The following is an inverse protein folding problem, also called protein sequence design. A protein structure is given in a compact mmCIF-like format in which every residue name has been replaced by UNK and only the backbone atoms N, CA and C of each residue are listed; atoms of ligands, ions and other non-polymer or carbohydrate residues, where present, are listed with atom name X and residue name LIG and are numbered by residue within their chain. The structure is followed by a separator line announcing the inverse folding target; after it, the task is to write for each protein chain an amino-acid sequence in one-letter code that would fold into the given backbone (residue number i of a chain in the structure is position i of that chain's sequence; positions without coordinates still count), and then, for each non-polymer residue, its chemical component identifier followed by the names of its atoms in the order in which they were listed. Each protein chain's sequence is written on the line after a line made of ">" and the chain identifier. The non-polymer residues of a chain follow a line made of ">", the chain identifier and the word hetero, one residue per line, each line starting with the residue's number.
data_IF_373402265393
#
_entry.id   IF_373402265393
#
_cell.length_a   1.000
_cell.length_b   1.000
_cell.length_c   1.000
_cell.angle_alpha   90.00
_cell.angle_beta   90.00
_cell.angle_gamma   90.00
#
_symmetry.space_group_name_H-M   'P 1'
#
loop_
_entity.id
_entity.type
_entity.pdbx_description
1 polymer ?
#
# COMPACT_ATOMS: atom_id res chain seq x y z
N UNK A 1 -24.57 -9.73 15.71
CA UNK A 1 -24.98 -8.69 15.34
C UNK A 1 -23.71 -8.24 14.89
N UNK A 2 -22.92 -8.63 14.13
CA UNK A 2 -21.91 -8.15 13.79
C UNK A 2 -21.36 -6.76 13.44
N UNK A 3 -20.66 -5.62 13.94
CA UNK A 3 -20.55 -4.83 13.88
C UNK A 3 -19.27 -4.69 12.51
N UNK A 4 -19.33 -4.82 11.04
CA UNK A 4 -18.65 -4.18 10.30
C UNK A 4 -18.34 -3.11 10.04
N UNK A 5 -17.16 -2.96 10.96
CA UNK A 5 -16.51 -1.10 10.53
C UNK A 5 -15.81 -1.35 9.28
N UNK A 6 -16.15 -1.01 7.80
CA UNK A 6 -15.56 -1.05 6.57
C UNK A 6 -14.29 -0.36 7.12
N UNK A 7 -13.12 -1.00 7.03
CA UNK A 7 -11.93 -0.77 6.72
C UNK A 7 -11.60 0.35 5.65
N UNK A 8 -11.14 2.00 5.75
CA UNK A 8 -10.80 2.38 5.05
C UNK A 8 -9.74 2.32 3.91
N UNK A 9 -10.08 2.42 2.27
CA UNK A 9 -9.10 2.72 1.39
C UNK A 9 -7.89 2.78 1.66
N UNK A 10 -7.25 3.48 2.87
CA UNK A 10 -5.93 4.08 3.37
C UNK A 10 -5.65 2.76 4.14
N UNK A 11 -6.04 2.34 5.09
CA UNK A 11 -5.60 1.14 6.25
C UNK A 11 -5.94 0.09 5.00
N UNK A 12 -6.26 -0.23 3.69
CA UNK A 12 -6.75 -1.44 3.01
C UNK A 12 -5.44 -2.01 2.38
N UNK A 13 -4.87 -0.25 1.34
CA UNK A 13 -3.52 -0.10 0.86
C UNK A 13 -2.48 -0.48 2.11
N UNK A 14 -1.98 0.34 3.13
CA UNK A 14 -1.63 0.15 4.00
C UNK A 14 -1.05 -1.70 4.49
N UNK A 15 -2.27 -2.10 4.87
CA UNK A 15 -2.00 -3.22 4.99
C UNK A 15 -1.25 -3.99 4.27
N UNK A 16 -1.78 -3.87 2.92
CA UNK A 16 -1.56 -4.89 1.41
C UNK A 16 -0.16 -4.46 1.79
N UNK A 17 0.77 -3.36 1.22
CA UNK A 17 1.73 -2.99 1.04
C UNK A 17 2.99 -3.44 2.23
N UNK A 18 2.52 -3.29 3.39
CA UNK A 18 3.40 -3.81 4.87
C UNK A 18 3.69 -5.81 4.55
N UNK A 19 2.03 -5.96 3.85
CA UNK A 19 2.27 -7.32 4.07
C UNK A 19 3.25 -7.47 3.30
N UNK A 20 3.17 -7.07 1.82
CA UNK A 20 4.00 -7.29 0.25
C UNK A 20 5.66 -6.86 0.65
N UNK A 21 5.60 -5.65 1.93
CA UNK A 21 7.36 -5.82 1.63
C UNK A 21 7.97 -6.77 3.01
N UNK A 22 7.12 -7.62 3.65
CA UNK A 22 8.07 -8.38 4.66
C UNK A 22 8.80 -8.18 5.46
N UNK A 23 9.58 -8.68 5.20
CA UNK A 23 11.04 -7.98 6.27
C UNK A 23 11.99 -7.27 5.58
N UNK A 24 12.10 -6.45 4.40
CA UNK A 24 12.69 -5.72 3.91
C UNK A 24 12.48 -3.95 4.53
N UNK A 25 13.31 -3.63 4.85
CA UNK A 25 13.49 -2.11 5.14
C UNK A 25 12.65 -1.23 4.48
N UNK A 26 11.94 -0.32 5.02
CA UNK A 26 11.35 0.74 3.96
C UNK A 26 12.18 1.52 3.10
N UNK A 27 13.36 1.69 2.98
CA UNK A 27 14.21 2.14 2.13
C UNK A 27 14.76 1.19 1.12
N UNK A 28 14.77 0.11 1.82
CA UNK A 28 15.20 -0.78 0.49
C UNK A 28 13.70 -1.06 -0.76
N UNK A 29 12.67 -1.39 -0.04
CA UNK A 29 11.45 -1.59 -0.45
C UNK A 29 10.84 -0.16 -1.12
N UNK A 30 10.50 1.05 -0.79
CA UNK A 30 10.84 1.74 -1.46
C UNK A 30 11.41 2.51 -2.87
N UNK A 31 12.36 1.77 -2.88
CA UNK A 31 13.91 1.45 -3.75
C UNK A 31 12.55 0.68 -4.92
N UNK A 32 12.25 -0.71 -4.36
CA UNK A 32 11.86 -1.94 -5.49
C UNK A 32 10.83 -1.19 -6.10
N UNK A 33 9.79 -0.55 -5.28
CA UNK A 33 8.29 0.18 -5.76
C UNK A 33 8.59 1.63 -6.59
N UNK A 34 10.21 2.25 -6.78
CA UNK A 34 10.31 3.17 -7.47
C UNK A 34 9.59 4.25 -6.62
N UNK A 35 9.38 4.70 -5.30
CA UNK A 35 8.78 6.06 -4.75
C UNK A 35 9.92 6.02 -3.59
N UNK A 36 9.94 7.15 -2.77
CA UNK A 36 10.56 7.88 -1.69
C UNK A 36 10.52 6.93 -0.63
N UNK A 37 11.38 6.88 0.68
CA UNK A 37 11.22 6.03 1.49
C UNK A 37 9.69 6.65 2.29
N UNK A 38 10.09 8.44 1.99
CA UNK A 38 8.81 9.09 2.92
C UNK A 38 7.68 8.90 2.03
N UNK A 39 7.31 8.51 1.32
CA UNK A 39 6.16 8.38 0.61
C UNK A 39 5.81 6.46 0.56
N UNK A 40 6.43 5.64 1.06
CA UNK A 40 6.10 4.65 1.58
C UNK A 40 5.67 4.82 2.99
N UNK A 41 6.40 5.29 3.76
CA UNK A 41 5.95 5.76 5.01
C UNK A 41 4.87 6.15 5.45
N UNK A 42 4.37 6.91 4.72
CA UNK A 42 2.82 7.49 4.66
C UNK A 42 2.07 6.34 4.27
N UNK A 43 2.49 5.94 2.74
CA UNK A 43 1.11 4.67 2.53
C UNK A 43 1.11 3.88 3.74
N UNK A 44 2.06 3.18 4.51
CA UNK A 44 1.63 2.20 5.28
C UNK A 44 1.48 3.00 6.53
N UNK A 45 1.28 4.31 7.31
CA UNK A 45 0.94 4.88 8.31
C UNK A 45 -0.44 4.92 7.93
N UNK A 46 -1.20 4.62 6.44
CA UNK A 46 -2.48 5.18 6.21
C UNK A 46 -2.68 7.14 6.33
N UNK A 47 -1.51 7.59 6.41
CA UNK A 47 -1.78 9.02 6.27
C UNK A 47 -1.57 9.75 5.01
N UNK A 48 -2.54 10.71 4.53
CA UNK A 48 -2.38 11.45 3.61
C UNK A 48 -2.64 10.71 2.38
N UNK A 49 -3.86 11.78 1.29
CA UNK A 49 -3.84 11.27 0.08
C UNK A 49 -3.07 10.53 -1.24
N UNK A 50 -3.20 9.36 -1.43
CA UNK A 50 -2.09 8.74 -2.75
C UNK A 50 -2.25 9.69 -3.70
N UNK A 51 -1.72 9.80 -4.29
CA UNK A 51 -1.89 10.44 -5.72
C UNK A 51 -2.62 8.96 -6.97
N UNK A 52 -3.10 8.90 -7.48
CA UNK A 52 -3.41 7.87 -8.46
C UNK A 52 -2.09 7.73 -9.32
N UNK A 53 -1.05 8.73 -9.81
CA UNK A 53 0.30 8.71 -10.15
C UNK A 53 1.00 7.58 -9.36
N UNK A 54 0.77 7.68 -8.23
CA UNK A 54 1.83 6.94 -7.35
C UNK A 54 1.33 5.25 -6.73
N UNK A 55 -0.07 5.32 -7.07
CA UNK A 55 -0.83 4.05 -7.11
C UNK A 55 -0.18 3.13 -8.69
N UNK A 56 -0.39 4.01 -9.63
CA UNK A 56 0.48 3.36 -11.37
C UNK A 56 1.87 3.01 -10.99
N UNK A 57 1.86 3.83 -10.06
CA UNK A 57 4.18 3.37 -10.13
C UNK A 57 4.00 2.37 -9.15
N UNK A 58 3.30 2.36 -8.32
CA UNK A 58 3.50 0.62 -7.28
C UNK A 58 3.25 -0.10 -8.16
N UNK A 59 1.44 -0.04 -8.86
CA UNK A 59 1.12 -1.21 -9.65
C UNK A 59 2.21 -2.06 -10.80
N UNK A 60 2.46 -0.70 -11.12
CA UNK A 60 3.83 -1.62 -12.67
C UNK A 60 5.10 -1.79 -11.62
N UNK A 61 5.46 -1.91 -10.27
CA UNK A 61 6.46 -2.75 -9.53
C UNK A 61 5.98 -3.49 -9.40
N UNK A 62 4.94 -3.89 -8.71
CA UNK A 62 4.42 -5.11 -8.10
C UNK A 62 3.80 -6.05 -9.22
N UNK A 63 3.46 -5.36 -10.88
CA UNK A 63 3.06 -6.21 -11.90
C UNK A 63 1.76 -6.58 -11.45
N UNK A 64 0.66 -6.15 -10.34
CA UNK A 64 -0.46 -6.03 -9.83
C UNK A 64 -1.47 -4.65 -10.49
N UNK A 65 -2.68 -5.02 -10.77
CA UNK A 65 -3.81 -4.65 -11.27
C UNK A 65 -4.20 -3.51 -9.83
N UNK A 66 -5.24 -2.75 -9.97
CA UNK A 66 -5.93 -1.69 -9.29
C UNK A 66 -6.42 -3.08 -8.03
N UNK A 67 -7.19 -3.78 -8.53
CA UNK A 67 -7.71 -4.38 -7.18
C UNK A 67 -6.73 -5.55 -6.27
N UNK A 68 -5.62 -5.97 -6.96
CA UNK A 68 -5.15 -6.49 -5.88
C UNK A 68 -4.27 -5.75 -4.88
N UNK A 69 -4.55 -4.50 -4.83
CA UNK A 69 -3.69 -3.33 -3.55
C UNK A 69 -5.23 -3.16 -2.95
N UNK A 70 -6.44 -3.23 -2.88
CA UNK A 70 -7.48 -3.35 -2.94
C UNK A 70 -8.24 -4.58 -2.10
N UNK A 71 -7.90 -5.48 -2.44
CA UNK A 71 -9.11 -7.39 -2.44
C UNK A 71 -8.90 -7.69 -0.84
N UNK A 72 -9.94 -8.17 -0.05
CA UNK A 72 -9.85 -8.27 0.84
C UNK A 72 -8.69 -9.39 0.92
N UNK A 73 -8.23 -8.84 2.63
CA UNK A 73 -7.13 -9.38 2.96
C UNK A 73 -8.03 -10.48 3.80
N UNK A 74 -8.69 -11.42 3.66
CA UNK A 74 -8.66 -12.53 4.91
C UNK A 74 -8.60 -12.54 5.84
#
# INVERSE_FOLDING_TARGET
>A
MWFYLPMSLATQLATNIRSRRGDLSQAAYARKLGISQSTLQRLECAEQNTTLATLETIMKALKCELPDLFSDIE
#
